data_IF_748051002107
#
_entry.id   IF_748051002107
#
_cell.length_a   1.000
_cell.length_b   1.000
_cell.length_c   1.000
_cell.angle_alpha   90.00
_cell.angle_beta   90.00
_cell.angle_gamma   90.00
#
_symmetry.space_group_name_H-M   'P 1'
#
loop_
_entity.id
_entity.type
_entity.pdbx_description
1 polymer ?
#
# COMPACT_ATOMS: atom_id res chain seq x y z
N UNK A 1 -4.83 16.30 53.41
CA UNK A 1 -5.96 17.41 53.77
C UNK A 1 -7.22 17.13 52.92
N UNK A 2 -7.92 17.08 53.49
CA UNK A 2 -9.37 16.81 52.62
C UNK A 2 -9.87 18.18 52.69
N UNK A 3 -11.14 18.87 52.09
CA UNK A 3 -12.24 19.29 52.28
C UNK A 3 -12.67 19.55 50.71
N UNK A 4 -14.02 18.22 50.29
CA UNK A 4 -15.37 18.39 50.65
C UNK A 4 -16.09 19.69 49.94
N UNK A 5 -16.39 19.43 49.27
CA UNK A 5 -17.22 19.58 48.14
C UNK A 5 -18.33 19.58 47.88
N UNK A 6 -19.67 20.10 48.85
CA UNK A 6 -20.89 19.66 48.68
C UNK A 6 -22.16 19.72 47.84
N UNK A 7 -23.20 19.34 47.63
CA UNK A 7 -23.90 18.88 46.13
C UNK A 7 -24.76 19.48 45.64
N UNK A 8 -25.14 18.78 44.26
CA UNK A 8 -24.91 19.54 42.75
C UNK A 8 -26.83 19.48 43.15
N UNK A 9 -27.54 20.02 42.50
CA UNK A 9 -28.97 19.98 43.04
C UNK A 9 -29.35 19.60 41.47
N UNK A 10 -30.35 18.57 41.83
CA UNK A 10 -31.09 17.65 41.12
C UNK A 10 -31.68 18.37 39.43
N UNK A 11 -31.70 18.42 38.74
CA UNK A 11 -32.55 18.53 37.77
C UNK A 11 -33.85 17.57 37.53
N UNK A 12 -34.81 18.07 37.16
CA UNK A 12 -36.52 17.84 36.70
C UNK A 12 -36.64 16.95 36.04
N UNK A 13 -36.55 15.61 36.25
CA UNK A 13 -37.08 14.38 34.93
C UNK A 13 -38.17 15.09 33.73
N UNK A 14 -38.00 15.25 32.40
CA UNK A 14 -39.12 15.35 31.52
C UNK A 14 -39.94 14.08 31.91
N UNK A 15 -41.31 14.10 32.09
CA UNK A 15 -42.42 13.04 31.73
C UNK A 15 -42.24 12.03 30.28
N UNK A 16 -42.86 11.33 30.44
CA UNK A 16 -43.17 9.74 29.81
C UNK A 16 -44.11 10.25 29.00
N UNK A 17 -44.17 10.40 27.41
CA UNK A 17 -45.10 10.73 25.92
C UNK A 17 -44.93 9.09 25.53
N UNK A 18 -46.37 8.93 25.84
CA UNK A 18 -47.12 8.12 24.42
C UNK A 18 -46.33 7.53 23.81
N UNK A 19 -46.09 6.05 23.44
CA UNK A 19 -45.60 5.26 22.03
C UNK A 19 -47.27 5.27 21.22
N UNK A 20 -47.24 5.62 19.98
CA UNK A 20 -47.86 5.59 18.82
C UNK A 20 -47.30 4.38 18.07
N UNK A 21 -48.25 3.04 17.52
CA UNK A 21 -47.72 2.50 17.04
C UNK A 21 -46.67 2.74 15.22
N UNK A 22 -46.04 2.63 15.17
CA UNK A 22 -45.21 2.78 13.46
C UNK A 22 -45.49 1.61 12.82
N UNK A 23 -45.92 1.49 11.75
CA UNK A 23 -45.92 0.12 10.74
C UNK A 23 -45.27 0.51 9.78
N UNK A 24 -43.70 -0.71 10.48
CA UNK A 24 -42.56 -0.18 9.33
C UNK A 24 -42.28 -1.52 8.42
N UNK A 25 -42.58 -0.81 7.25
CA UNK A 25 -42.80 -2.12 6.11
C UNK A 25 -41.40 -2.45 5.68
N UNK A 26 -40.61 -3.25 6.02
CA UNK A 26 -39.04 -4.12 5.83
C UNK A 26 -39.28 -4.50 4.49
N UNK A 27 -37.68 -4.02 3.36
CA UNK A 27 -37.26 -5.17 2.59
C UNK A 27 -37.60 -6.00 2.43
N UNK A 28 -37.42 -7.05 3.23
CA UNK A 28 -38.08 -8.42 3.40
C UNK A 28 -39.51 -8.69 3.27
N UNK A 29 -40.75 -7.38 3.70
CA UNK A 29 -42.13 -8.01 3.46
C UNK A 29 -42.15 -7.45 2.33
N UNK A 30 -41.55 -6.70 1.50
CA UNK A 30 -41.15 -6.48 0.05
C UNK A 30 -41.03 -7.30 -1.28
N UNK A 31 -40.22 -8.23 -0.81
CA UNK A 31 -39.76 -9.50 -1.30
C UNK A 31 -40.25 -10.84 -1.43
N UNK A 32 -41.35 -10.75 -0.13
CA UNK A 32 -42.16 -11.95 -0.29
C UNK A 32 -43.57 -11.42 -1.07
N UNK A 33 -43.86 -10.72 -1.14
CA UNK A 33 -45.13 -9.88 -1.45
C UNK A 33 -44.96 -10.25 -3.00
N UNK A 34 -43.73 -10.20 -4.07
CA UNK A 34 -43.96 -10.06 -5.16
C UNK A 34 -42.98 -11.50 -5.54
N UNK A 35 -43.82 -12.86 -5.83
CA UNK A 35 -43.71 -13.42 -6.10
C UNK A 35 -45.00 -14.41 -6.69
N UNK A 36 -46.03 -13.77 -6.42
CA UNK A 36 -47.51 -14.17 -6.68
C UNK A 36 -47.81 -13.17 -8.11
N UNK A 37 -47.70 -13.38 -9.33
CA UNK A 37 -48.59 -12.63 -10.27
C UNK A 37 -48.76 -13.51 -11.88
N UNK A 38 -49.35 -14.01 -11.53
CA UNK A 38 -50.19 -14.39 -12.73
C UNK A 38 -50.40 -15.52 -13.71
N UNK A 39 -50.46 -16.60 -13.50
CA UNK A 39 -50.99 -17.64 -14.45
C UNK A 39 -51.89 -17.33 -15.10
N UNK A 40 -52.71 -16.75 -16.10
CA UNK A 40 -54.05 -16.76 -16.67
C UNK A 40 -54.12 -17.59 -17.89
N UNK A 41 -54.96 -18.68 -17.86
CA UNK A 41 -55.16 -19.93 -18.89
C UNK A 41 -55.92 -19.53 -20.42
N UNK A 42 -55.43 -20.13 -21.20
CA UNK A 42 -56.00 -19.88 -22.84
C UNK A 42 -55.92 -21.06 -23.59
N UNK A 43 -56.73 -21.97 -23.72
CA UNK A 43 -56.68 -23.05 -24.35
C UNK A 43 -57.53 -22.49 -25.94
N UNK A 44 -57.12 -22.93 -27.03
CA UNK A 44 -57.82 -22.83 -28.14
C UNK A 44 -57.04 -23.93 -28.83
N UNK A 45 -58.27 -24.93 -29.60
CA UNK A 45 -57.79 -26.21 -30.39
C UNK A 45 -57.32 -25.76 -31.73
N UNK A 46 -56.32 -26.86 -32.26
CA UNK A 46 -56.66 -27.37 -33.53
C UNK A 46 -55.81 -26.44 -35.22
N UNK A 47 -54.58 -27.05 -35.00
CA UNK A 47 -54.01 -26.55 -35.87
C UNK A 47 -52.73 -27.28 -36.65
N UNK A 48 -51.91 -28.02 -37.02
CA UNK A 48 -50.80 -28.04 -37.16
C UNK A 48 -49.82 -27.49 -37.79
N UNK A 49 -49.41 -26.80 -36.88
CA UNK A 49 -47.80 -26.54 -37.30
C UNK A 49 -46.61 -27.33 -36.96
N UNK A 50 -46.11 -27.77 -38.62
CA UNK A 50 -44.96 -28.10 -38.72
C UNK A 50 -43.75 -27.27 -38.44
N UNK A 51 -43.78 -27.35 -36.60
CA UNK A 51 -42.12 -26.83 -36.14
C UNK A 51 -40.77 -27.43 -36.75
N UNK A 52 -40.56 -26.78 -37.67
CA UNK A 52 -38.88 -27.04 -37.80
C UNK A 52 -38.23 -27.16 -37.13
N UNK A 53 -37.31 -27.61 -36.39
CA UNK A 53 -36.62 -27.98 -35.18
C UNK A 53 -35.40 -27.54 -36.03
N UNK A 54 -35.11 -26.19 -35.70
CA UNK A 54 -34.19 -25.26 -36.16
C UNK A 54 -33.28 -25.64 -34.51
N UNK A 55 -32.38 -26.48 -34.93
CA UNK A 55 -31.02 -26.42 -33.67
C UNK A 55 -30.13 -25.09 -33.73
N UNK A 56 -30.80 -24.21 -32.92
CA UNK A 56 -30.27 -23.14 -32.48
C UNK A 56 -28.94 -23.89 -31.36
N UNK A 57 -27.83 -23.33 -31.59
CA UNK A 57 -26.93 -24.24 -30.51
C UNK A 57 -26.80 -23.15 -29.72
N UNK A 58 -27.20 -24.12 -28.53
CA UNK A 58 -27.84 -22.95 -27.14
C UNK A 58 -26.54 -22.68 -27.19
N UNK A 59 -26.41 -21.12 -26.49
CA UNK A 59 -25.00 -20.72 -26.03
C UNK A 59 -24.87 -21.43 -24.63
N UNK A 60 -23.89 -22.14 -25.09
CA UNK A 60 -23.06 -23.07 -23.74
C UNK A 60 -22.60 -21.66 -23.33
N UNK A 61 -23.31 -20.94 -22.34
CA UNK A 61 -22.94 -19.97 -21.20
C UNK A 61 -22.24 -20.83 -20.17
N UNK A 62 -20.90 -20.94 -20.57
CA UNK A 62 -19.97 -21.14 -19.48
C UNK A 62 -20.42 -20.47 -18.42
N UNK A 63 -21.10 -20.56 -17.45
CA UNK A 63 -21.61 -19.59 -16.06
C UNK A 63 -19.90 -19.93 -15.50
N UNK A 64 -18.83 -19.30 -15.70
CA UNK A 64 -17.98 -18.81 -14.92
C UNK A 64 -18.51 -18.74 -13.33
N UNK A 65 -18.48 -19.63 -12.69
CA UNK A 65 -18.61 -19.63 -11.43
C UNK A 65 -17.82 -18.89 -10.54
N UNK A 66 -18.30 -17.32 -10.46
CA UNK A 66 -17.37 -16.30 -9.55
C UNK A 66 -16.95 -16.90 -8.41
N UNK A 67 -15.91 -16.86 -8.20
CA UNK A 67 -15.13 -17.70 -6.81
C UNK A 67 -15.77 -17.29 -5.82
N UNK A 68 -16.42 -17.55 -5.11
CA UNK A 68 -17.16 -17.05 -4.14
C UNK A 68 -15.65 -16.52 -2.95
N UNK A 69 -15.44 -14.74 -2.74
CA UNK A 69 -14.71 -14.53 -1.79
C UNK A 69 -15.15 -14.64 -0.44
N UNK A 70 -13.80 -15.13 0.51
CA UNK A 70 -14.72 -15.80 1.80
C UNK A 70 -15.23 -14.21 2.73
N UNK A 71 -15.44 -14.95 3.33
CA UNK A 71 -16.85 -13.50 4.21
C UNK A 71 -16.25 -12.11 4.80
N UNK A 72 -14.91 -12.22 4.69
CA UNK A 72 -13.76 -11.09 5.08
C UNK A 72 -13.74 -10.47 4.18
N UNK A 73 -13.57 -11.20 3.09
CA UNK A 73 -12.72 -10.62 2.09
C UNK A 73 -13.18 -9.52 0.83
N UNK A 74 -12.86 -8.77 0.65
CA UNK A 74 -13.48 -7.52 -0.23
C UNK A 74 -12.57 -7.40 -1.34
N UNK A 75 -13.14 -6.85 -2.96
CA UNK A 75 -12.56 -6.83 -3.62
C UNK A 75 -12.48 -4.92 -3.32
N UNK A 76 -11.65 -4.39 -3.87
CA UNK A 76 -11.23 -2.92 -3.74
C UNK A 76 -10.30 -2.20 -4.78
N UNK A 77 -10.91 -1.14 -5.11
CA UNK A 77 -9.84 -0.62 -6.36
C UNK A 77 -9.08 0.68 -5.33
N UNK A 78 -8.33 0.58 -5.39
CA UNK A 78 -7.51 1.62 -4.86
C UNK A 78 -6.33 2.54 -5.47
N UNK A 79 -6.95 4.16 -5.62
CA UNK A 79 -6.38 4.52 -6.40
C UNK A 79 -4.79 5.54 -5.26
N UNK A 80 -3.86 5.15 -5.75
CA UNK A 80 -2.64 5.36 -5.23
C UNK A 80 -1.52 5.71 -6.22
N UNK A 81 -0.88 7.47 -5.80
CA UNK A 81 -0.12 8.20 -6.23
C UNK A 81 -0.84 8.00 -8.46
N UNK A 82 -2.31 7.98 -7.86
CA UNK A 82 -2.80 7.93 -9.90
C UNK A 82 -3.19 7.14 -10.12
N UNK A 83 -2.55 5.90 -10.01
CA UNK A 83 -2.36 4.64 -10.00
C UNK A 83 -3.70 3.88 -10.01
N UNK A 84 -4.98 3.28 -10.16
CA UNK A 84 -5.36 2.33 -10.08
C UNK A 84 -5.16 0.83 -9.89
N UNK A 85 -5.35 0.48 -8.43
CA UNK A 85 -5.17 -0.59 -8.54
C UNK A 85 -6.32 -1.76 -7.65
N UNK A 86 -6.43 -3.21 -8.50
CA UNK A 86 -7.80 -3.92 -7.88
C UNK A 86 -7.07 -4.83 -7.17
N UNK A 87 -7.54 -4.52 -5.61
CA UNK A 87 -6.65 -5.82 -4.70
C UNK A 87 -7.79 -6.57 -4.50
N UNK A 88 -7.68 -7.61 -3.42
CA UNK A 88 -8.33 -8.50 -2.48
C UNK A 88 -7.63 -8.06 -1.42
N UNK A 89 -8.56 -7.89 -0.12
CA UNK A 89 -8.09 -7.39 1.09
C UNK A 89 -9.14 -7.66 2.00
N UNK A 90 -8.25 -8.48 3.01
CA UNK A 90 -9.09 -8.55 4.43
C UNK A 90 -9.87 -7.10 5.22
N UNK A 91 -11.05 -7.43 5.59
CA UNK A 91 -11.88 -6.28 6.17
C UNK A 91 -10.52 -5.56 7.10
N UNK A 92 -10.37 -6.31 8.02
CA UNK A 92 -9.24 -5.82 8.71
C UNK A 92 -7.62 -5.41 8.40
N UNK A 93 -7.28 -5.31 7.19
CA UNK A 93 -5.97 -5.27 6.73
C UNK A 93 -6.13 -3.52 6.57
N UNK A 94 -5.24 -3.02 7.15
CA UNK A 94 -4.33 -1.83 6.66
C UNK A 94 -3.90 -1.09 5.72
N UNK A 95 -4.35 -0.12 5.12
CA UNK A 95 -3.80 0.52 3.90
C UNK A 95 -2.39 0.34 3.90
N UNK A 96 -1.83 0.32 5.06
CA UNK A 96 -0.16 0.38 5.50
C UNK A 96 0.02 -1.05 4.91
N UNK A 97 -0.77 -1.95 5.19
CA UNK A 97 -0.16 -3.45 5.11
C UNK A 97 -0.52 -3.77 3.35
N UNK A 98 -1.82 -3.43 2.99
CA UNK A 98 -1.53 -3.76 1.57
C UNK A 98 -0.98 -3.24 0.82
N UNK A 99 -0.49 -1.40 1.00
CA UNK A 99 0.40 -0.86 0.29
C UNK A 99 2.13 -1.93 0.29
N UNK A 100 2.47 -2.02 1.09
CA UNK A 100 3.51 -2.32 1.77
C UNK A 100 3.90 -4.13 1.46
N UNK A 101 3.19 -5.27 1.56
CA UNK A 101 3.08 -6.53 1.63
C UNK A 101 2.23 -7.06 0.57
N UNK A 102 1.58 -6.69 0.20
CA UNK A 102 0.80 -7.18 -0.63
C UNK A 102 1.13 -6.44 -2.09
N UNK A 103 1.36 -4.68 -2.67
CA UNK A 103 1.30 -4.20 -3.31
C UNK A 103 2.72 -4.17 -3.87
N UNK A 104 3.75 -4.49 -2.85
CA UNK A 104 5.36 -4.11 -2.55
C UNK A 104 5.74 -2.84 -2.61
N UNK A 105 4.91 -1.15 -2.08
CA UNK A 105 4.97 0.21 -2.26
C UNK A 105 5.69 0.37 -1.27
N UNK A 106 7.16 0.69 -1.08
CA UNK A 106 8.02 1.00 0.17
C UNK A 106 7.56 2.07 0.08
N UNK A 107 6.29 2.97 0.29
CA UNK A 107 6.68 4.51 -0.09
C UNK A 107 5.63 5.09 1.16
N UNK A 108 6.02 4.31 2.58
CA UNK A 108 5.82 4.64 3.85
C UNK A 108 5.80 3.71 4.64
N UNK A 109 6.66 4.13 6.27
CA UNK A 109 7.33 3.27 7.10
C UNK A 109 6.36 2.81 8.25
N UNK A 110 6.03 1.53 8.57
CA UNK A 110 5.16 1.57 10.05
C UNK A 110 6.59 1.74 11.03
N UNK A 111 6.01 1.64 12.14
CA UNK A 111 6.39 1.99 13.38
C UNK A 111 5.82 1.60 14.86
N UNK A 112 4.80 2.60 14.86
CA UNK A 112 4.35 2.47 16.42
C UNK A 112 3.11 1.37 16.05
N UNK A 113 2.62 1.23 14.78
CA UNK A 113 1.61 0.58 14.54
C UNK A 113 0.09 0.56 15.25
N UNK A 114 -0.09 2.07 15.73
CA UNK A 114 -1.35 1.96 17.01
C UNK A 114 -1.61 3.79 16.96
N UNK A 115 -1.34 4.48 15.58
CA UNK A 115 -1.31 6.05 15.82
C UNK A 115 -0.86 6.93 16.02
N UNK A 116 0.16 6.43 16.49
CA UNK A 116 0.75 7.70 17.70
C UNK A 116 2.26 8.18 17.53
N UNK A 117 2.88 7.50 16.08
CA UNK A 117 4.68 8.21 15.62
C UNK A 117 4.52 8.92 14.37
N UNK A 118 3.29 8.64 13.70
CA UNK A 118 2.73 8.76 12.14
C UNK A 118 4.09 8.89 11.14
N UNK A 119 4.83 8.02 11.55
CA UNK A 119 5.54 7.51 10.17
C UNK A 119 4.91 6.49 9.17
N UNK A 120 4.11 6.31 9.56
CA UNK A 120 3.17 5.75 8.08
C UNK A 120 2.58 6.92 7.47
N UNK A 121 2.31 8.21 7.83
CA UNK A 121 1.36 8.94 7.25
C UNK A 121 1.65 9.03 5.45
N UNK A 122 0.23 9.06 5.18
CA UNK A 122 -0.08 8.90 3.68
C UNK A 122 -1.38 10.17 3.61
N UNK A 123 -1.56 10.89 2.08
CA UNK A 123 -2.33 11.61 2.63
C UNK A 123 -3.40 11.26 1.62
N UNK A 124 -4.33 10.92 2.04
CA UNK A 124 -5.79 10.63 1.88
C UNK A 124 -6.80 12.28 1.08
N UNK A 125 -7.38 11.96 0.00
CA UNK A 125 -8.23 13.57 -0.56
C UNK A 125 -6.88 14.66 0.09
N UNK A 126 -5.79 14.80 0.21
CA UNK A 126 -5.00 15.67 0.84
C UNK A 126 -4.97 15.83 2.52
N UNK A 127 -5.58 14.85 2.91
CA UNK A 127 -5.29 15.24 4.04
C UNK A 127 -4.41 14.03 4.89
N UNK A 128 -3.21 14.48 5.60
CA UNK A 128 -2.36 13.33 6.34
C UNK A 128 -3.74 12.63 7.43
N UNK A 129 -3.38 10.82 7.08
CA UNK A 129 -3.47 10.07 8.09
C UNK A 129 -2.72 8.77 8.07
N UNK A 130 -2.80 8.42 9.49
CA UNK A 130 -1.88 6.99 9.58
C UNK A 130 -2.35 5.92 8.78
N UNK A 131 -1.79 5.69 7.79
CA UNK A 131 -2.19 4.38 6.77
C UNK A 131 -2.23 2.86 7.80
N UNK A 132 -1.92 3.52 9.46
CA UNK A 132 -1.73 1.77 9.67
C UNK A 132 -3.20 1.52 10.75
N UNK A 133 -4.03 2.98 10.39
CA UNK A 133 -5.58 2.62 11.54
C UNK A 133 -6.58 2.85 10.20
N UNK A 134 -6.13 3.29 8.92
CA UNK A 134 -6.96 3.25 7.39
C UNK A 134 -7.44 1.91 6.76
N UNK A 135 -8.39 1.14 6.94
CA UNK A 135 -8.57 -0.06 6.55
C UNK A 135 -9.05 -0.03 4.90
N UNK A 136 -8.06 -0.58 3.87
CA UNK A 136 -8.06 -0.33 2.84
C UNK A 136 -9.36 -0.73 2.13
N UNK A 137 -10.48 -1.83 2.61
CA UNK A 137 -11.34 -2.28 2.63
C UNK A 137 -12.65 -0.89 2.23
N UNK A 138 -12.53 -0.15 3.45
CA UNK A 138 -12.71 1.28 3.35
C UNK A 138 -12.51 2.62 2.14
N UNK A 139 -11.55 2.20 1.82
CA UNK A 139 -10.80 2.88 0.49
C UNK A 139 -11.21 2.94 -0.82
N UNK A 140 -11.84 2.02 -1.57
CA UNK A 140 -12.44 1.22 -2.82
C UNK A 140 -13.24 2.34 -3.10
N UNK A 141 -13.86 3.54 -2.78
CA UNK A 141 -14.99 4.67 -3.09
C UNK A 141 -14.59 5.93 -4.00
N UNK A 142 -13.28 5.76 -4.47
CA UNK A 142 -12.77 6.70 -5.57
C UNK A 142 -12.33 7.98 -4.46
N UNK A 143 -11.93 7.47 -3.46
CA UNK A 143 -10.50 8.74 -2.36
C UNK A 143 -9.32 8.10 -3.33
N UNK A 144 -8.44 9.50 -2.89
CA UNK A 144 -7.34 9.28 -3.87
C UNK A 144 -6.08 9.40 -2.78
N UNK A 145 -5.26 8.48 -3.40
CA UNK A 145 -4.07 8.10 -1.83
C UNK A 145 -2.76 8.51 -2.79
N UNK A 146 -2.02 9.70 -1.46
CA UNK A 146 -0.99 9.73 -2.44
C UNK A 146 0.08 9.68 -0.96
N UNK A 147 1.21 8.79 -1.47
CA UNK A 147 2.24 8.96 -0.86
C UNK A 147 3.27 9.43 -1.34
N UNK A 148 4.57 9.10 -0.56
CA UNK A 148 5.36 10.15 -0.35
C UNK A 148 6.23 9.98 -2.02
N UNK A 149 6.11 8.88 -2.85
CA UNK A 149 6.54 9.11 -3.64
C UNK A 149 5.76 9.41 -4.91
N UNK A 150 4.18 9.76 -4.96
CA UNK A 150 3.38 10.59 -5.46
C UNK A 150 3.83 11.97 -5.42
N UNK A 151 4.58 12.29 -4.76
CA UNK A 151 5.16 13.66 -4.79
C UNK A 151 5.93 14.24 -6.09
N UNK A 152 6.80 13.49 -5.91
CA UNK A 152 8.01 14.08 -7.48
C UNK A 152 7.42 13.97 -8.60
N UNK A 153 7.70 14.77 -9.42
CA UNK A 153 7.49 15.68 -11.03
C UNK A 153 8.17 14.94 -11.65
N UNK A 154 9.51 14.48 -11.63
CA UNK A 154 10.72 14.20 -12.26
C UNK A 154 12.22 13.88 -12.02
N UNK A 155 13.44 13.42 -12.22
CA UNK A 155 14.31 13.03 -11.94
C UNK A 155 15.06 13.83 -10.99
N UNK A 156 15.80 13.83 -10.14
CA UNK A 156 16.81 14.12 -9.07
C UNK A 156 16.19 15.30 -8.33
N UNK A 157 16.85 16.42 -8.13
CA UNK A 157 16.84 17.52 -7.07
C UNK A 157 15.47 18.30 -7.62
N UNK A 158 15.94 18.14 -9.02
CA UNK A 158 14.72 19.65 -9.56
C UNK A 158 13.60 18.85 -9.78
N UNK A 159 13.10 17.40 -9.73
CA UNK A 159 11.88 16.84 -9.94
C UNK A 159 11.48 16.34 -8.11
N UNK A 160 11.88 16.57 -7.40
CA UNK A 160 11.43 16.61 -5.79
C UNK A 160 10.32 17.57 -5.69
N UNK A 161 9.29 16.84 -5.38
CA UNK A 161 8.66 18.55 -4.41
C UNK A 161 9.46 19.42 -3.53
N UNK A 162 9.29 20.80 -3.35
CA UNK A 162 9.49 21.58 -2.68
C UNK A 162 9.58 21.34 -1.26
N UNK A 163 8.76 20.63 -0.47
CA UNK A 163 9.18 19.93 0.51
C UNK A 163 10.05 19.08 1.01
N UNK A 164 10.20 17.32 0.01
CA UNK A 164 10.78 16.42 -0.34
C UNK A 164 12.42 17.23 -0.25
N UNK A 165 12.16 18.43 -1.32
CA UNK A 165 13.93 18.88 -1.41
C UNK A 165 14.33 19.82 0.15
N UNK A 166 13.43 20.77 0.26
CA UNK A 166 13.54 21.13 1.48
C UNK A 166 14.14 20.08 3.24
N UNK A 167 13.31 19.07 3.01
CA UNK A 167 14.01 18.30 3.93
C UNK A 167 14.99 17.56 3.48
N UNK A 168 15.37 17.37 2.21
CA UNK A 168 16.95 16.69 2.20
C UNK A 168 17.86 17.74 2.13
N UNK A 169 17.48 19.11 2.00
CA UNK A 169 18.97 20.16 1.60
C UNK A 169 19.16 20.93 2.72
N UNK A 170 18.05 20.76 4.22
CA UNK A 170 18.02 21.61 5.43
C UNK A 170 18.30 20.25 6.38
N UNK A 171 18.65 19.24 5.91
CA UNK A 171 18.76 17.83 6.82
C UNK A 171 17.66 17.54 8.01
N UNK A 172 16.42 18.22 7.39
CA UNK A 172 14.79 17.59 8.47
C UNK A 172 14.91 16.37 9.03
N UNK A 173 16.12 15.40 8.52
CA UNK A 173 16.34 13.87 8.99
C UNK A 173 17.34 13.67 9.66
N UNK A 174 17.62 12.07 9.92
CA UNK A 174 18.61 11.47 10.48
C UNK A 174 18.67 9.99 9.96
N UNK A 175 17.82 9.26 10.79
CA UNK A 175 18.02 7.84 10.65
C UNK A 175 16.64 7.80 9.60
N UNK A 176 15.98 8.64 8.93
CA UNK A 176 15.11 8.58 8.07
C UNK A 176 13.68 8.06 8.53
N UNK A 177 13.29 7.16 9.24
CA UNK A 177 12.58 6.25 9.68
C UNK A 177 10.84 7.52 9.88
N UNK A 178 11.12 8.65 10.61
CA UNK A 178 10.04 9.10 10.48
C UNK A 178 9.90 10.37 8.99
N UNK A 179 10.63 10.51 8.42
CA UNK A 179 10.76 11.42 7.23
C UNK A 179 9.87 11.25 6.46
N UNK A 180 9.33 9.84 6.27
CA UNK A 180 7.77 10.41 4.68
C UNK A 180 6.93 10.65 5.49
N UNK A 181 6.66 10.25 6.83
CA UNK A 181 5.11 11.02 7.82
C UNK A 181 5.62 12.37 7.72
N UNK A 182 6.74 12.70 8.29
CA UNK A 182 7.25 14.67 8.26
C UNK A 182 6.60 15.03 6.80
N UNK A 183 7.07 14.93 5.97
CA UNK A 183 7.04 15.31 4.46
C UNK A 183 5.30 14.77 4.18
N UNK A 184 4.34 13.36 4.17
CA UNK A 184 3.37 13.99 4.15
C UNK A 184 2.44 14.82 4.61
N UNK A 185 2.79 14.60 6.34
CA UNK A 185 2.15 16.13 7.04
C UNK A 185 2.22 17.25 6.98
N UNK A 186 3.48 17.65 6.26
CA UNK A 186 3.98 19.24 6.02
C UNK A 186 3.16 19.60 4.71
N UNK A 187 3.26 18.63 3.50
CA UNK A 187 2.48 18.59 2.79
C UNK A 187 0.53 19.04 2.62
N UNK A 188 -0.06 18.23 3.36
CA UNK A 188 -1.06 18.33 4.23
C UNK A 188 -1.34 19.71 4.77
N UNK A 189 -0.15 20.13 5.47
CA UNK A 189 -0.26 21.42 6.12
C UNK A 189 -0.37 22.47 5.14
N UNK A 190 0.67 22.67 4.35
CA UNK A 190 1.04 23.82 3.94
C UNK A 190 -0.09 23.61 2.45
N UNK A 191 -0.78 22.81 2.69
CA UNK A 191 -2.01 23.01 1.50
C UNK A 191 -3.04 23.94 2.38
N UNK A 192 -3.42 23.72 3.44
CA UNK A 192 -4.26 24.80 3.98
C UNK A 192 -3.38 25.74 4.89
N UNK A 193 -2.21 26.23 5.16
CA UNK A 193 -1.85 27.36 5.53
C UNK A 193 -0.69 27.45 4.75
N UNK A 194 -0.77 27.97 3.65
CA UNK A 194 0.63 28.24 3.05
C UNK A 194 1.81 29.19 3.78
N UNK A 195 1.84 29.62 4.49
CA UNK A 195 2.38 30.67 5.50
C UNK A 195 2.67 29.45 7.05
N UNK A 196 2.52 28.87 7.29
CA UNK A 196 2.46 28.53 8.82
C UNK A 196 3.19 29.17 9.47
N UNK A 197 2.77 29.89 10.94
CA UNK A 197 3.56 30.03 12.45
C UNK A 197 4.35 29.37 13.02
N UNK A 198 5.20 29.32 14.02
CA UNK A 198 6.02 28.25 14.45
C UNK A 198 5.16 26.98 15.22
N UNK A 199 4.08 28.16 15.82
CA UNK A 199 2.75 27.29 16.40
C UNK A 199 1.72 26.62 15.90
N UNK A 200 1.85 27.15 14.48
CA UNK A 200 1.12 26.13 13.36
C UNK A 200 1.49 24.78 13.01
N UNK A 201 3.09 25.46 12.55
CA UNK A 201 3.91 23.72 12.38
C UNK A 201 4.18 23.04 13.08
N UNK A 202 3.55 23.48 14.92
CA UNK A 202 3.95 22.69 16.04
C UNK A 202 2.48 21.91 16.13
N UNK A 203 2.06 22.55 15.85
CA UNK A 203 0.28 21.53 15.90
C UNK A 203 0.09 20.84 14.63
N UNK A 204 0.57 21.28 13.40
CA UNK A 204 0.37 19.97 12.32
C UNK A 204 1.18 19.38 12.12
N UNK A 205 2.14 19.30 13.11
CA UNK A 205 2.99 18.06 12.62
C UNK A 205 3.41 17.12 14.16
N UNK A 206 2.41 17.72 15.07
CA UNK A 206 2.06 17.00 16.43
C UNK A 206 1.76 15.42 16.49
N UNK A 207 1.40 14.87 15.55
CA UNK A 207 1.13 13.62 15.23
C UNK A 207 2.64 12.96 14.89
N UNK A 208 3.31 13.56 14.07
CA UNK A 208 4.62 13.33 14.23
C UNK A 208 6.06 12.96 14.78
N UNK A 209 6.51 12.02 15.03
CA UNK A 209 7.17 12.01 16.55
C UNK A 209 8.57 11.31 15.64
N UNK A 210 9.88 11.99 15.65
CA UNK A 210 11.50 12.21 15.46
C UNK A 210 12.03 11.81 17.17
N UNK A 211 12.69 10.49 16.88
CA UNK A 211 13.91 9.97 18.20
C UNK A 211 15.11 10.40 17.95
N UNK A 212 15.09 10.63 16.91
CA UNK A 212 16.58 11.97 16.65
C UNK A 212 16.76 13.31 17.30
N UNK A 213 15.51 13.77 17.61
CA UNK A 213 14.94 15.24 17.82
C UNK A 213 15.13 16.23 16.72
N UNK A 214 15.10 16.08 15.71
CA UNK A 214 15.74 16.89 14.58
C UNK A 214 14.88 18.10 14.23
N UNK A 215 13.96 18.31 15.40
CA UNK A 215 12.60 19.00 14.88
C UNK A 215 13.21 20.50 14.89
N UNK A 216 14.18 20.93 15.28
CA UNK A 216 14.57 22.24 14.99
C UNK A 216 14.65 22.23 13.16
N UNK A 217 15.39 21.36 12.51
CA UNK A 217 15.64 21.23 11.19
C UNK A 217 13.99 20.89 10.45
N UNK A 218 13.31 19.94 11.07
CA UNK A 218 11.74 19.78 10.17
C UNK A 218 11.19 21.33 10.23
N UNK A 219 11.44 22.18 11.23
CA UNK A 219 10.73 23.66 11.04
C UNK A 219 11.04 24.10 10.44
N UNK A 220 12.62 24.02 9.82
CA UNK A 220 13.42 25.28 8.86
C UNK A 220 12.86 24.24 7.94
N UNK A 221 12.82 23.02 7.59
CA UNK A 221 12.48 22.36 6.38
C UNK A 221 11.25 22.78 6.11
N UNK A 222 10.23 22.72 7.10
CA UNK A 222 8.58 23.48 6.72
C UNK A 222 8.54 24.70 6.03
N UNK A 223 9.37 25.71 6.93
CA UNK A 223 9.43 27.39 6.29
C UNK A 223 9.99 27.27 5.16
N UNK A 224 11.32 26.41 4.81
CA UNK A 224 11.91 26.91 3.48
C UNK A 224 11.14 26.20 2.12
N UNK A 225 10.06 25.45 2.65
CA UNK A 225 9.35 24.54 1.62
C UNK A 225 8.28 25.42 1.06
N UNK A 226 7.80 26.27 2.73
CA UNK A 226 6.68 27.07 2.25
C UNK A 226 6.93 28.41 2.00
N UNK A 227 8.01 28.55 1.78
CA UNK A 227 8.51 30.16 1.08
C UNK A 227 8.83 29.54 -0.24
N UNK A 228 9.30 28.43 -0.86
CA UNK A 228 9.64 27.95 -2.07
C UNK A 228 8.11 27.73 -3.40
N UNK A 229 7.09 26.82 -2.04
CA UNK A 229 5.61 27.31 -2.64
C UNK A 229 4.98 28.20 -3.00
N UNK A 230 5.34 29.46 -2.33
CA UNK A 230 4.86 30.96 -2.64
C UNK A 230 5.70 31.51 -4.10
N UNK A 231 6.66 30.75 -4.41
CA UNK A 231 7.17 31.70 -5.42
C UNK A 231 8.72 31.85 -5.21
N UNK A 232 8.85 32.37 -3.80
CA UNK A 232 10.16 32.67 -3.02
C UNK A 232 11.38 32.14 -3.12
N UNK A 233 12.66 33.68 -3.30
CA UNK A 233 13.76 32.85 -3.65
C UNK A 233 14.10 32.11 -1.68
N UNK A 234 14.82 30.70 -1.97
CA UNK A 234 15.27 30.25 -0.96
C UNK A 234 16.69 29.63 -1.20
N UNK A 235 17.54 29.71 0.14
CA UNK A 235 18.59 29.08 0.61
C UNK A 235 18.46 27.72 1.50
N UNK A 236 19.01 26.41 1.06
CA UNK A 236 19.00 25.78 1.76
C UNK A 236 20.58 25.31 2.48
N UNK A 237 20.36 24.49 3.48
CA UNK A 237 21.70 24.41 4.29
C UNK A 237 23.01 23.91 3.83
N UNK A 238 22.44 22.60 3.08
CA UNK A 238 23.77 22.08 1.55
C UNK A 238 23.22 22.25 0.76
N UNK A 239 24.92 22.42 -0.08
CA UNK A 239 24.51 23.02 -1.83
C UNK A 239 24.82 21.69 -1.96
N UNK A 240 23.46 21.16 -2.69
CA UNK A 240 23.60 20.08 -3.88
C UNK A 240 24.98 19.50 -4.78
N UNK A 241 25.62 18.87 -4.76
CA UNK A 241 27.04 18.75 -5.76
C UNK A 241 26.01 17.43 -6.44
N UNK A 242 25.84 17.86 -7.94
CA UNK A 242 25.65 17.62 -9.01
C UNK A 242 26.83 16.72 -9.61
N UNK A 243 26.60 15.48 -9.31
CA UNK A 243 27.96 14.28 -9.98
C UNK A 243 27.48 14.11 -11.39
N UNK A 244 27.90 13.96 -12.22
CA UNK A 244 27.65 13.63 -13.81
C UNK A 244 27.87 12.15 -13.49
N UNK A 245 26.74 11.17 -13.05
CA UNK A 245 26.93 9.69 -13.32
C UNK A 245 26.78 9.30 -14.52
N UNK A 246 28.17 9.18 -14.69
CA UNK A 246 28.57 7.83 -16.15
C UNK A 246 27.54 7.07 -15.79
N UNK A 247 26.31 6.57 -16.83
CA UNK A 247 25.62 5.60 -16.38
C UNK A 247 26.82 4.32 -16.96
N UNK A 248 26.65 3.55 -15.44
CA UNK A 248 27.22 2.44 -15.17
C UNK A 248 27.10 1.93 -16.73
N UNK A 249 28.54 1.57 -17.85
CA UNK A 249 28.01 0.77 -19.02
C UNK A 249 27.11 -0.25 -18.86
N UNK A 250 26.22 -0.11 -19.42
CA UNK A 250 25.34 -1.42 -19.87
C UNK A 250 25.73 -2.53 -19.64
N UNK A 251 25.94 -3.50 -18.45
CA UNK A 251 26.45 -4.87 -18.58
C UNK A 251 26.29 -5.62 -20.05
N UNK A 252 27.19 -6.05 -20.43
CA UNK A 252 27.67 -6.51 -21.53
C UNK A 252 26.01 -7.95 -21.71
N UNK A 253 25.02 -7.61 -22.29
CA UNK A 253 24.22 -8.31 -22.99
C UNK A 253 24.20 -9.78 -22.29
N UNK A 254 23.24 -9.73 -21.01
CA UNK A 254 23.99 -10.94 -19.90
C UNK A 254 23.86 -12.02 -20.68
N UNK A 255 25.15 -12.91 -21.04
CA UNK A 255 25.26 -14.51 -21.94
C UNK A 255 23.51 -15.22 -21.42
N UNK A 256 23.03 -15.75 -22.97
CA UNK A 256 22.03 -15.97 -22.74
C UNK A 256 21.47 -17.48 -22.17
N UNK A 257 21.39 -17.24 -20.61
CA UNK A 257 21.51 -18.19 -19.51
C UNK A 257 19.55 -18.75 -19.23
N UNK A 258 19.98 -19.95 -19.07
CA UNK A 258 18.90 -20.46 -18.34
C UNK A 258 18.60 -19.75 -16.41
N UNK A 259 17.56 -19.38 -16.39
CA UNK A 259 17.30 -18.92 -14.95
C UNK A 259 16.17 -19.56 -13.97
N UNK A 260 16.71 -20.50 -13.04
CA UNK A 260 15.44 -20.89 -12.24
C UNK A 260 15.62 -20.55 -10.65
N UNK A 261 14.52 -20.32 -10.20
CA UNK A 261 14.24 -20.39 -8.88
C UNK A 261 13.98 -21.36 -8.11
N UNK A 262 15.12 -21.69 -7.21
CA UNK A 262 14.91 -22.84 -6.09
C UNK A 262 14.56 -22.42 -4.65
N UNK A 263 13.69 -23.76 -3.95
CA UNK A 263 13.36 -23.37 -2.58
C UNK A 263 14.36 -24.03 -1.63
N UNK A 264 15.19 -24.13 -0.89
CA UNK A 264 16.31 -24.78 0.36
C UNK A 264 15.33 -26.24 0.70
N UNK A 265 15.51 -27.37 1.13
CA UNK A 265 15.15 -27.74 2.01
C UNK A 265 15.23 -27.81 3.11
N UNK A 266 15.95 -27.01 3.11
CA UNK A 266 16.45 -26.34 4.84
C UNK A 266 17.27 -24.96 4.49
N UNK A 267 16.46 -24.13 4.95
CA UNK A 267 16.48 -22.69 5.55
C UNK A 267 18.03 -22.41 5.93
N UNK A 268 18.39 -20.86 5.61
CA UNK A 268 19.79 -20.81 6.50
C UNK A 268 19.49 -20.08 7.39
N UNK A 269 20.40 -19.96 8.71
CA UNK A 269 20.14 -19.40 9.65
C UNK A 269 19.55 -17.63 9.39
N UNK A 270 20.83 -17.20 8.71
CA UNK A 270 20.43 -15.75 8.57
C UNK A 270 20.75 -15.55 6.98
N UNK A 271 20.51 -14.48 6.71
CA UNK A 271 21.52 -14.04 5.03
C UNK A 271 23.19 -14.26 4.85
N UNK A 272 23.50 -13.51 6.26
CA UNK A 272 25.09 -13.46 5.94
C UNK A 272 25.48 -14.86 5.78
N UNK A 273 24.85 -16.09 6.38
CA UNK A 273 25.69 -17.61 6.58
C UNK A 273 25.34 -17.71 4.17
N UNK A 274 23.88 -17.26 3.57
CA UNK A 274 23.76 -17.53 2.38
C UNK A 274 24.79 -16.84 1.49
N UNK A 275 25.47 -15.85 1.77
CA UNK A 275 26.31 -14.83 0.96
C UNK A 275 27.78 -15.73 1.24
N UNK A 276 27.62 -15.91 2.41
CA UNK A 276 28.98 -17.09 2.56
C UNK A 276 29.06 -18.36 1.70
N UNK A 277 27.55 -18.73 1.87
CA UNK A 277 27.31 -20.14 0.67
C UNK A 277 27.80 -19.93 -0.64
N UNK A 278 26.87 -18.74 -1.38
CA UNK A 278 27.12 -18.33 -2.85
C UNK A 278 28.35 -17.84 -3.36
N UNK A 279 29.60 -17.61 -2.64
CA UNK A 279 30.77 -16.61 -2.71
C UNK A 279 31.41 -17.86 -3.75
N UNK A 280 31.67 -18.99 -3.11
CA UNK A 280 32.40 -20.50 -4.65
C UNK A 280 31.79 -20.89 -5.45
N UNK A 281 30.56 -20.31 -5.61
CA UNK A 281 29.15 -20.74 -6.65
C UNK A 281 29.18 -19.80 -7.76
N UNK A 282 29.56 -18.73 -7.40
CA UNK A 282 29.84 -17.37 -8.28
C UNK A 282 30.87 -17.13 -9.21
N UNK A 283 31.86 -18.64 -8.49
CA UNK A 283 33.23 -18.66 -9.03
C UNK A 283 33.15 -19.83 -10.34
N UNK A 284 32.26 -20.62 -9.91
CA UNK A 284 32.10 -21.89 -10.83
C UNK A 284 31.60 -21.64 -12.75
N UNK A 285 32.56 -22.37 -13.42
CA UNK A 285 32.07 -22.65 -14.45
C UNK A 285 30.71 -22.69 -15.11
N UNK A 286 30.45 -22.38 -16.22
CA UNK A 286 29.06 -22.20 -16.61
C UNK A 286 28.01 -21.81 -15.39
N UNK A 287 27.99 -21.40 -14.24
CA UNK A 287 27.17 -20.09 -13.34
C UNK A 287 27.42 -18.34 -14.14
N UNK A 288 26.84 -18.62 -14.13
CA UNK A 288 26.41 -16.95 -14.91
C UNK A 288 25.58 -15.62 -13.60
N UNK A 289 25.37 -15.94 -12.81
CA UNK A 289 24.54 -15.25 -11.80
C UNK A 289 23.86 -16.24 -10.73
N UNK A 290 24.06 -15.58 -9.60
CA UNK A 290 23.11 -15.82 -8.26
C UNK A 290 22.43 -14.95 -7.65
N UNK A 291 21.72 -14.85 -6.87
CA UNK A 291 20.58 -13.96 -6.22
C UNK A 291 19.19 -14.95 -5.26
N UNK A 292 19.13 -14.49 -4.57
CA UNK A 292 17.88 -15.31 -2.83
C UNK A 292 18.32 -14.18 -1.64
N UNK A 293 17.61 -15.65 -0.95
CA UNK A 293 17.54 -15.00 0.23
C UNK A 293 17.64 -16.50 1.53
N UNK A 294 17.56 -16.29 2.65
CA UNK A 294 17.86 -17.49 3.44
C UNK A 294 17.19 -18.70 3.33
N UNK A 295 16.23 -18.75 2.33
CA UNK A 295 15.39 -19.28 2.05
C UNK A 295 15.47 -19.96 0.74
N UNK A 296 15.69 -18.99 -0.10
CA UNK A 296 15.44 -19.88 -1.43
C UNK A 296 16.67 -19.00 -2.81
N UNK A 297 16.96 -19.56 -3.38
CA UNK A 297 17.82 -19.11 -4.34
C UNK A 297 17.76 -19.61 -5.91
N UNK A 298 18.01 -18.10 -6.34
CA UNK A 298 17.55 -18.21 -8.19
C UNK A 298 19.45 -18.42 -8.55
N UNK A 299 19.60 -19.20 -9.53
CA UNK A 299 20.13 -19.70 -9.81
C UNK A 299 20.31 -19.21 -11.55
N UNK A 300 21.18 -18.57 -12.18
CA UNK A 300 21.25 -18.33 -13.80
C UNK A 300 22.76 -18.61 -13.79
N UNK A 301 22.40 -19.98 -15.39
CA UNK A 301 23.55 -20.92 -15.68
C UNK A 301 23.55 -20.72 -17.40
N UNK A 302 24.68 -21.18 -17.56
CA UNK A 302 24.43 -21.73 -19.10
C UNK A 302 24.55 -23.02 -19.67
N UNK A 303 23.03 -22.95 -20.41
CA UNK A 303 22.50 -24.23 -20.58
C UNK A 303 23.47 -25.00 -21.09
N UNK A 304 24.87 -24.91 -22.11
CA UNK A 304 25.10 -25.32 -22.72
C UNK A 304 26.60 -26.34 -21.80
N UNK A 305 26.64 -25.37 -20.25
CA UNK A 305 27.72 -26.49 -19.52
C UNK A 305 27.15 -26.89 -18.40
N UNK A 306 26.19 -26.33 -18.10
CA UNK A 306 25.48 -27.18 -17.13
C UNK A 306 23.76 -27.47 -17.06
N UNK A 307 22.96 -28.70 -17.08
CA UNK A 307 21.84 -28.61 -17.12
C UNK A 307 21.42 -28.52 -15.52
N UNK A 308 19.60 -28.24 -15.22
CA UNK A 308 19.20 -28.02 -13.90
C UNK A 308 19.74 -29.35 -13.05
N UNK A 309 19.56 -30.35 -13.45
CA UNK A 309 20.22 -31.63 -12.31
C UNK A 309 21.60 -31.12 -11.99
N UNK A 310 22.34 -31.07 -12.59
CA UNK A 310 23.74 -30.42 -12.16
C UNK A 310 23.64 -29.30 -11.18
N UNK A 311 22.81 -28.46 -11.16
CA UNK A 311 22.70 -27.40 -10.56
C UNK A 311 22.32 -27.80 -9.11
N UNK A 312 21.06 -28.50 -9.21
CA UNK A 312 20.88 -29.11 -8.20
C UNK A 312 21.70 -30.19 -7.08
N UNK A 313 22.36 -30.92 -7.77
CA UNK A 313 23.29 -31.96 -7.55
C UNK A 313 24.74 -31.25 -6.80
N UNK A 314 25.08 -29.82 -7.26
CA UNK A 314 26.54 -28.75 -7.11
C UNK A 314 25.50 -28.44 -5.11
N UNK A 315 24.02 -27.98 -5.70
CA UNK A 315 23.77 -27.02 -4.16
C UNK A 315 23.96 -28.75 -3.23
N UNK A 316 23.12 -29.47 -3.68
CA UNK A 316 23.50 -30.60 -2.56
C UNK A 316 24.81 -30.87 -2.45
N UNK A 317 25.77 -31.32 -3.14
CA UNK A 317 27.08 -31.58 -2.66
C UNK A 317 27.94 -30.69 -2.08
N UNK A 318 27.20 -28.98 -1.69
CA UNK A 318 28.08 -28.02 -0.46
C UNK A 318 26.60 -27.97 0.54
N UNK A 319 25.72 -29.12 0.66
CA UNK A 319 25.39 -29.52 1.82
C UNK A 319 24.07 -28.81 2.17
N UNK A 320 23.25 -28.29 0.94
CA UNK A 320 22.09 -27.25 0.84
C UNK A 320 21.12 -28.14 -0.55
N UNK A 321 20.30 -28.73 -0.17
CA UNK A 321 19.70 -29.82 -1.23
C UNK A 321 18.20 -28.56 -1.41
N UNK A 322 18.10 -28.54 -2.80
CA UNK A 322 16.74 -27.83 -3.05
C UNK A 322 15.76 -28.76 -3.62
N UNK A 323 14.84 -28.05 -3.15
CA UNK A 323 13.15 -28.88 -3.57
C UNK A 323 13.02 -28.03 -4.84
#
# INVERSE_FOLDING_TARGET
>A
MGEAGGPTPSQPEPKSISESPKLSLTRRSFLIGAGAGAAAAGAVLGGAVVATKALNPTPTTTTTTATQLGPTMRRVTLDIDGVKRDVIVDNRESLWETMNFQLGLSNSNLGCDRAQCGACAVNVDGKAVNGCTILSARMGRGQKITTVAGLATGPGVTGLHPVQRSFWLNGGFQCGICTRGFIMSTVALLRTIPNPTDVQIAEGLSGNICRCGEYAKVFTSVKTAAAELRGEKVTYLAKPIFVDVVAPAQPPPAAAGTSKAFDFATPFATIEDFDTFIEPLKKRDGILDISGSERTITVKWDPAKLSEQQVRDLLSSLGRAVK
#
